data_IF_115072594854
#
_entry.id   IF_115072594854
#
_cell.length_a   1.000
_cell.length_b   1.000
_cell.length_c   1.000
_cell.angle_alpha   90.00
_cell.angle_beta   90.00
_cell.angle_gamma   90.00
#
_symmetry.space_group_name_H-M   'P 1'
#
loop_
_entity.id
_entity.type
_entity.pdbx_description
1 polymer ?
#
# COMPACT_ATOMS: atom_id res chain seq x y z
N UNK A 1 25.89 -20.44 3.92
CA UNK A 1 24.34 -19.61 4.37
C UNK A 1 24.13 -19.13 3.03
N UNK A 2 23.11 -19.60 2.20
CA UNK A 2 23.03 -19.08 0.82
C UNK A 2 22.32 -17.77 1.18
N UNK A 3 22.87 -16.63 0.43
CA UNK A 3 22.72 -15.40 0.07
C UNK A 3 21.27 -15.28 -0.03
N UNK A 4 19.50 -15.30 0.21
CA UNK A 4 18.63 -14.70 0.10
C UNK A 4 18.58 -13.61 -1.56
N UNK A 5 17.63 -14.16 -2.39
CA UNK A 5 17.94 -13.48 -3.80
C UNK A 5 17.12 -12.44 -3.54
N UNK A 6 17.72 -10.78 -3.84
CA UNK A 6 17.19 -9.92 -3.80
C UNK A 6 16.01 -9.56 -4.55
N UNK A 7 15.80 -10.16 -5.70
CA UNK A 7 14.70 -10.60 -6.30
C UNK A 7 13.56 -11.18 -5.70
N UNK A 8 13.51 -12.17 -5.53
CA UNK A 8 12.42 -12.69 -4.31
C UNK A 8 12.06 -12.10 -3.32
N UNK A 9 12.65 -11.50 -2.72
CA UNK A 9 12.26 -10.09 -1.60
C UNK A 9 11.54 -9.09 -2.14
N UNK A 10 11.74 -8.47 -3.42
CA UNK A 10 11.29 -7.58 -3.93
C UNK A 10 10.04 -8.03 -4.38
N UNK A 11 9.62 -8.64 -5.12
CA UNK A 11 8.40 -9.62 -6.23
C UNK A 11 7.78 -9.79 -4.78
N UNK A 12 7.99 -10.87 -3.59
CA UNK A 12 7.21 -10.61 -2.32
C UNK A 12 6.29 -9.37 -1.93
N UNK A 13 7.52 -8.62 -2.16
CA UNK A 13 7.06 -7.20 -1.40
C UNK A 13 5.78 -6.58 -2.36
N UNK A 14 6.36 -6.78 -3.47
CA UNK A 14 4.99 -6.20 -4.39
C UNK A 14 3.72 -7.10 -4.80
N UNK A 15 4.28 -8.03 -4.40
CA UNK A 15 2.72 -9.49 -4.43
C UNK A 15 2.24 -8.98 -3.15
N UNK A 16 2.27 -8.74 -1.70
CA UNK A 16 1.88 -8.91 -0.65
C UNK A 16 1.44 -7.00 -0.78
N UNK A 17 1.79 -5.98 -1.09
CA UNK A 17 1.21 -4.85 -1.46
C UNK A 17 0.09 -4.90 -2.37
N UNK A 18 0.12 -5.32 -3.46
CA UNK A 18 -0.45 -5.97 -4.51
C UNK A 18 -2.18 -6.83 -4.05
N UNK A 19 -1.60 -7.44 -2.72
CA UNK A 19 -3.21 -8.19 -2.53
C UNK A 19 -3.81 -7.31 -1.93
N UNK A 20 -3.07 -6.49 -0.72
CA UNK A 20 -3.75 -5.84 0.19
C UNK A 20 -4.44 -4.57 -0.12
N UNK A 21 -3.75 -3.84 -1.51
CA UNK A 21 -4.61 -2.75 -2.34
C UNK A 21 -5.92 -3.97 -2.91
N UNK A 22 -5.10 -4.43 -3.89
CA UNK A 22 -6.51 -5.34 -4.01
C UNK A 22 -7.79 -5.81 -3.67
N UNK A 23 -7.67 -5.96 -2.45
CA UNK A 23 -8.40 -6.59 -1.16
C UNK A 23 -8.90 -5.08 -0.91
N UNK A 24 -8.42 -3.97 -0.59
CA UNK A 24 -9.25 -3.56 0.01
C UNK A 24 -10.04 -2.44 -0.75
N UNK A 25 -9.70 -2.26 -1.94
CA UNK A 25 -9.84 -1.73 -3.21
C UNK A 25 -11.10 -2.36 -3.86
N UNK A 26 -11.29 -3.80 -3.79
CA UNK A 26 -12.58 -4.51 -4.13
C UNK A 26 -13.39 -4.68 -3.10
N UNK A 27 -12.76 -5.52 -2.06
CA UNK A 27 -13.95 -5.86 -0.84
C UNK A 27 -14.56 -4.84 -0.34
N UNK A 28 -14.05 -4.18 0.40
CA UNK A 28 -15.04 -2.81 1.00
C UNK A 28 -15.52 -1.70 0.96
N UNK A 29 -14.97 -1.86 -0.76
CA UNK A 29 -15.36 -0.59 -1.16
C UNK A 29 -16.25 -0.69 -2.47
N UNK A 30 -15.85 -1.58 -3.56
CA UNK A 30 -16.61 -1.92 -4.70
C UNK A 30 -17.78 -3.10 -4.65
N UNK A 31 -17.51 -3.97 -4.32
CA UNK A 31 -18.27 -5.69 -4.22
C UNK A 31 -19.10 -5.31 -2.93
N UNK A 32 -18.77 -4.38 -1.75
CA UNK A 32 -19.77 -4.36 -0.64
C UNK A 32 -19.07 -2.82 0.06
N UNK A 33 -19.66 -1.70 0.03
CA UNK A 33 -19.57 -0.91 0.82
C UNK A 33 -19.03 -0.74 2.04
N UNK A 34 -18.51 -0.77 2.93
CA UNK A 34 -18.66 -0.95 4.88
C UNK A 34 -18.73 -0.20 5.13
N UNK A 35 -19.45 -0.45 6.31
CA UNK A 35 -19.89 1.06 7.32
C UNK A 35 -18.58 1.55 7.84
N UNK A 36 -17.14 1.07 7.90
CA UNK A 36 -16.87 2.26 8.67
C UNK A 36 -16.01 2.68 7.23
N UNK A 37 -16.06 2.48 5.85
CA UNK A 37 -15.47 3.49 4.81
C UNK A 37 -16.09 4.40 4.59
N UNK A 38 -17.75 3.99 4.88
CA UNK A 38 -18.88 5.16 4.62
C UNK A 38 -19.13 5.87 5.91
N UNK A 39 -18.43 5.83 7.39
CA UNK A 39 -18.38 6.56 8.14
C UNK A 39 -17.57 7.43 7.93
N UNK A 40 -15.90 6.92 7.36
CA UNK A 40 -15.09 7.84 6.66
C UNK A 40 -15.46 8.73 5.80
N UNK A 41 -16.11 8.50 4.61
CA UNK A 41 -16.25 9.26 3.41
C UNK A 41 -17.53 10.51 4.11
N UNK A 42 -18.29 10.10 5.36
CA UNK A 42 -19.17 10.65 5.48
C UNK A 42 -18.48 12.00 6.50
N UNK A 43 -17.55 11.76 7.31
CA UNK A 43 -16.72 12.67 8.15
C UNK A 43 -16.13 13.65 7.59
N UNK A 44 -15.80 13.67 6.60
CA UNK A 44 -15.42 14.76 5.41
C UNK A 44 -16.73 15.79 4.95
N UNK A 45 -17.66 15.26 5.10
CA UNK A 45 -19.06 16.05 5.09
C UNK A 45 -19.73 15.75 3.36
N UNK A 46 -19.19 14.72 2.85
CA UNK A 46 -19.44 14.33 1.32
C UNK A 46 -20.98 13.56 1.15
N UNK A 47 -21.90 14.14 0.13
CA UNK A 47 -23.13 13.75 -0.15
C UNK A 47 -23.08 12.32 -0.90
N UNK A 48 -21.97 12.40 -1.69
CA UNK A 48 -21.59 11.15 -2.67
C UNK A 48 -20.49 10.36 -2.10
N UNK A 49 -21.22 9.84 -1.08
CA UNK A 49 -19.94 8.70 -0.51
C UNK A 49 -20.03 7.34 -1.27
N UNK A 50 -21.14 6.80 -1.76
CA UNK A 50 -20.75 5.72 -2.80
C UNK A 50 -19.80 5.82 -3.97
N UNK A 51 -20.06 6.93 -4.46
CA UNK A 51 -18.84 7.20 -5.49
C UNK A 51 -17.20 7.55 -5.20
N UNK A 52 -16.98 8.19 -4.35
CA UNK A 52 -16.09 8.26 -3.46
C UNK A 52 -15.45 6.71 -3.29
N UNK A 53 -15.67 5.94 -2.26
CA UNK A 53 -15.64 4.65 -2.10
C UNK A 53 -14.91 4.28 -3.66
N UNK A 54 -16.12 4.00 -4.55
CA UNK A 54 -15.69 3.50 -5.97
C UNK A 54 -14.71 3.99 -6.70
N UNK A 55 -14.42 5.35 -6.81
CA UNK A 55 -13.26 5.84 -6.99
C UNK A 55 -11.84 5.73 -6.58
N UNK A 56 -11.77 5.95 -5.07
CA UNK A 56 -11.04 5.02 -4.32
C UNK A 56 -10.44 3.98 -4.46
N UNK A 57 -11.51 2.68 -4.72
CA UNK A 57 -11.64 1.24 -4.92
C UNK A 57 -11.10 1.31 -6.32
N UNK A 58 -11.54 1.75 -7.06
CA UNK A 58 -10.78 2.01 -8.45
C UNK A 58 -9.35 1.93 -8.32
N UNK A 59 -9.22 3.34 -7.87
CA UNK A 59 -7.62 3.86 -7.84
C UNK A 59 -6.41 2.39 -6.84
N UNK A 60 -7.10 1.78 -5.83
CA UNK A 60 -6.50 0.86 -5.30
C UNK A 60 -6.11 -0.14 -5.87
N UNK A 61 -7.55 -0.79 -6.99
CA UNK A 61 -6.93 -1.94 -8.01
C UNK A 61 -5.69 -1.48 -9.05
N UNK A 62 -5.78 -0.01 -9.84
CA UNK A 62 -5.22 0.40 -10.32
C UNK A 62 -3.66 -0.11 -9.94
N UNK A 63 -3.49 0.90 -8.24
CA UNK A 63 -2.46 0.74 -8.29
C UNK A 63 -2.01 -0.92 -7.76
N UNK A 64 -2.70 -1.88 -7.10
CA UNK A 64 -2.22 -3.02 -7.25
C UNK A 64 -1.93 -3.68 -8.50
N UNK A 65 -2.14 -3.50 -9.59
CA UNK A 65 -2.02 -3.59 -11.09
C UNK A 65 -0.83 -3.16 -11.58
N UNK A 66 -0.40 -1.80 -11.28
CA UNK A 66 1.03 -1.10 -11.45
C UNK A 66 1.80 -1.84 -10.94
N UNK A 67 1.59 -2.24 -9.51
CA UNK A 67 3.11 -2.86 -8.72
C UNK A 67 3.17 -4.15 -9.23
N UNK A 68 2.37 -5.08 -9.87
CA UNK A 68 2.76 -6.43 -10.79
C UNK A 68 2.90 -6.17 -11.90
N UNK A 69 2.52 -5.19 -12.62
CA UNK A 69 2.85 -4.91 -14.02
C UNK A 69 4.16 -4.09 -14.20
N UNK A 70 4.42 -3.14 -13.52
CA UNK A 70 5.28 -2.18 -13.75
C UNK A 70 6.62 -2.70 -12.68
N UNK A 71 7.34 -3.78 -12.90
CA UNK A 71 8.52 -4.74 -12.21
C UNK A 71 9.61 -3.78 -12.12
N UNK A 72 10.39 -3.28 -13.04
CA UNK A 72 11.18 -2.40 -13.62
C UNK A 72 11.04 -0.86 -13.10
N UNK A 73 10.41 -0.33 -12.74
CA UNK A 73 10.52 0.76 -12.00
C UNK A 73 10.03 0.87 -10.70
N UNK A 74 10.44 1.81 -9.98
CA UNK A 74 10.40 1.64 -8.14
C UNK A 74 9.18 2.85 -7.84
N UNK A 75 8.64 3.60 -8.75
CA UNK A 75 7.71 4.65 -8.64
C UNK A 75 6.24 4.03 -8.49
N UNK A 76 6.19 2.91 -8.43
CA UNK A 76 4.58 2.30 -7.74
C UNK A 76 5.09 2.35 -6.11
N UNK A 77 6.29 1.45 -5.59
CA UNK A 77 6.34 1.32 -4.69
C UNK A 77 6.77 2.60 -3.67
N UNK A 78 6.52 3.69 -4.17
CA UNK A 78 6.90 5.15 -3.94
C UNK A 78 5.47 5.74 -4.05
N UNK A 79 4.62 5.55 -4.86
CA UNK A 79 3.12 5.78 -5.04
C UNK A 79 2.41 5.16 -3.78
N UNK A 80 3.02 3.65 -3.68
CA UNK A 80 1.60 2.61 -2.61
C UNK A 80 2.19 3.48 -1.15
N UNK A 81 3.33 3.80 -0.94
CA UNK A 81 4.40 4.48 0.40
C UNK A 81 3.48 5.83 0.50
N UNK A 82 3.36 6.76 -0.49
CA UNK A 82 2.77 8.34 -0.19
C UNK A 82 1.05 8.05 0.00
N UNK A 83 0.36 6.86 -0.82
CA UNK A 83 -0.59 6.93 -0.44
C UNK A 83 -1.08 6.64 1.00
N UNK A 84 -0.32 5.29 1.77
CA UNK A 84 -0.71 4.33 2.83
C UNK A 84 -0.36 5.72 4.30
N UNK A 85 1.17 7.19 3.78
CA UNK A 85 1.08 7.85 4.64
C UNK A 85 -0.13 8.70 4.37
N UNK A 86 -0.84 9.19 3.21
CA UNK A 86 -1.58 10.00 3.24
C UNK A 86 -2.77 9.36 4.07
N UNK A 87 -3.50 8.32 3.65
CA UNK A 87 -4.49 7.83 4.07
C UNK A 87 -4.62 7.18 6.02
N UNK A 88 -3.29 7.31 6.51
CA UNK A 88 -3.31 7.06 7.91
C UNK A 88 -3.31 8.33 8.27
N UNK A 89 -2.69 9.29 7.58
CA UNK A 89 -3.07 10.69 7.97
C UNK A 89 -4.36 11.21 8.59
N UNK A 90 -5.16 10.81 6.57
CA UNK A 90 -6.54 11.08 6.69
C UNK A 90 -7.39 10.50 8.01
N UNK A 91 -7.39 9.45 7.94
CA UNK A 91 -7.63 8.61 9.07
C UNK A 91 -7.50 9.26 10.55
N UNK A 92 -6.34 9.60 11.04
CA UNK A 92 -6.14 10.56 12.15
C UNK A 92 -6.73 11.69 11.90
N UNK A 93 -6.80 12.47 11.72
CA UNK A 93 -7.57 13.63 11.43
C UNK A 93 -9.01 13.66 11.49
N UNK A 94 -9.93 12.69 10.44
CA UNK A 94 -11.18 12.65 10.46
C UNK A 94 -11.79 11.64 10.95
N UNK A 95 -11.29 10.50 11.52
CA UNK A 95 -12.12 9.32 12.48
C UNK A 95 -10.65 8.78 12.88
N UNK A 96 -10.12 9.19 13.96
CA UNK A 96 -9.49 9.41 15.15
C UNK A 96 -9.77 7.93 15.76
N UNK A 97 -11.28 7.51 16.51
CA UNK A 97 -11.33 6.64 16.32
C UNK A 97 -11.63 5.04 16.28
N UNK A 98 -11.01 4.61 14.88
CA UNK A 98 -10.52 3.59 14.11
C UNK A 98 -8.68 3.23 14.21
N UNK A 99 -7.98 4.24 14.66
CA UNK A 99 -6.73 4.04 15.22
C UNK A 99 -6.60 3.13 16.20
N UNK A 100 -7.54 2.94 16.73
CA UNK A 100 -7.04 1.82 18.34
C UNK A 100 -8.54 1.27 18.45
N UNK A 101 -9.15 0.91 17.30
CA UNK A 101 -9.13 -0.52 16.89
C UNK A 101 -8.82 -1.80 17.32
N UNK A 102 -9.40 -3.30 17.36
CA UNK A 102 -8.10 -4.26 17.24
C UNK A 102 -7.68 -4.30 15.64
N UNK A 103 -8.37 -4.17 14.77
CA UNK A 103 -8.23 -4.26 13.45
C UNK A 103 -8.14 -3.15 13.01
N UNK A 104 -7.02 -2.45 13.24
CA UNK A 104 -6.95 -0.54 12.98
C UNK A 104 -5.87 -0.31 11.59
N UNK A 105 -6.45 1.13 11.04
CA UNK A 105 -5.52 1.07 9.78
C UNK A 105 -3.74 1.66 10.21
N UNK A 106 -3.51 1.75 11.65
CA UNK A 106 -2.36 2.12 11.90
C UNK A 106 -1.24 0.17 11.45
N UNK A 107 -1.82 -0.78 12.40
CA UNK A 107 -0.95 -1.76 12.33
C UNK A 107 -0.46 -2.03 10.82
N UNK A 108 -2.05 -2.02 9.61
CA UNK A 108 -2.18 -2.31 8.37
C UNK A 108 -1.52 -1.52 7.25
N UNK A 109 -1.30 -0.57 7.89
CA UNK A 109 -0.50 0.37 6.78
C UNK A 109 1.51 0.79 7.14
N UNK A 110 1.27 0.80 8.44
CA UNK A 110 2.91 0.28 9.00
C UNK A 110 3.33 -0.86 8.33
N UNK A 111 2.32 -1.95 8.37
CA UNK A 111 3.06 -3.39 7.94
C UNK A 111 3.41 -3.20 6.00
N UNK A 112 2.08 -2.46 5.18
CA UNK A 112 2.32 -2.27 3.90
C UNK A 112 3.23 -1.03 3.70
N UNK A 113 3.94 -0.39 4.79
CA UNK A 113 4.81 0.57 4.74
C UNK A 113 6.37 -0.13 4.25
N UNK A 114 6.23 -0.91 5.49
CA UNK A 114 7.67 -2.11 5.47
C UNK A 114 7.29 -2.72 4.22
N UNK A 115 6.56 -3.18 3.54
CA UNK A 115 6.59 -3.81 2.61
C UNK A 115 7.34 -2.98 1.17
N UNK A 116 7.01 -1.86 1.56
CA UNK A 116 7.37 -0.77 0.40
C UNK A 116 9.04 -0.88 0.53
N UNK A 117 9.07 -0.77 1.95
CA UNK A 117 11.01 -0.24 2.16
C UNK A 117 11.65 -1.59 1.72
N UNK A 118 11.28 -2.77 1.88
CA UNK A 118 11.86 -4.07 1.42
C UNK A 118 12.15 -3.70 -0.01
N UNK A 119 10.72 -4.04 -0.77
CA UNK A 119 10.74 -3.93 -2.08
C UNK A 119 11.70 -2.53 -2.73
N UNK A 120 11.65 -1.85 -2.11
CA UNK A 120 12.22 -0.42 -2.45
C UNK A 120 14.12 -0.73 -1.93
N UNK A 121 14.48 -1.37 -0.80
CA UNK A 121 15.83 -2.23 -1.07
C UNK A 121 16.44 -2.68 -1.58
N UNK A 122 15.34 -4.10 -1.71
CA UNK A 122 15.67 -4.97 -2.41
C UNK A 122 15.67 -4.76 -4.20
N UNK A 123 15.49 -3.29 -4.72
CA UNK A 123 15.35 -3.31 -6.04
C UNK A 123 16.74 -2.67 -6.56
N UNK A 124 17.24 -2.01 -5.06
CA UNK A 124 18.54 -0.58 -5.20
C UNK A 124 19.20 -1.55 -6.18
N UNK A 125 20.12 -0.70 -7.10
CA UNK A 125 21.15 -1.14 -7.72
C UNK A 125 21.74 -1.55 -7.31
N UNK A 126 23.32 -2.39 -7.70
CA UNK A 126 24.53 -2.85 -6.66
C UNK A 126 25.60 -1.79 -6.76
N UNK A 127 26.03 -1.04 -5.72
CA UNK A 127 26.73 -0.22 -5.40
C UNK A 127 27.75 -1.01 -6.56
N UNK A 128 28.85 0.19 -7.38
CA UNK A 128 29.99 -0.80 -8.09
C UNK A 128 31.14 -1.02 -7.55
N UNK A 129 30.99 -0.09 -6.51
CA UNK A 129 32.56 -0.36 -5.33
C UNK A 129 32.49 -1.53 -4.41
N UNK A 130 30.91 -1.69 -4.31
CA UNK A 130 31.17 -3.29 -3.04
C UNK A 130 31.51 -4.50 -4.22
N UNK A 131 31.97 -4.46 -4.75
CA UNK A 131 32.15 -5.31 -6.25
C UNK A 131 33.66 -5.55 -6.06
N UNK A 132 34.25 -4.53 -6.48
CA UNK A 132 35.70 -4.05 -6.38
C UNK A 132 36.33 -4.63 -5.09
N UNK A 133 35.85 -4.21 -3.72
CA UNK A 133 36.77 -4.97 -1.96
C UNK A 133 36.31 -6.18 -2.45
N UNK A 134 35.65 -7.39 -2.43
CA UNK A 134 35.03 -8.66 -2.71
C UNK A 134 36.16 -9.19 -3.42
N UNK A 135 36.35 -8.95 -4.43
CA UNK A 135 37.84 -9.46 -5.50
C UNK A 135 39.03 -9.55 -4.82
#
# INVERSE_FOLDING_TARGET
MASADPRLYASLARWGLALLFLYHGIVPKLLWLSPGELEMIRAHGFEQARLLAALAGVAEVVLALALLVVRRRRWPLALSALALIGLLVDVAVVAPGFLVQAFNPVSTNLTALFLCAIGWLAERPENPQSVASSR
#
